data_IF_022954916143
#
_entry.id   IF_022954916143
#
_cell.length_a   1.000
_cell.length_b   1.000
_cell.length_c   1.000
_cell.angle_alpha   90.00
_cell.angle_beta   90.00
_cell.angle_gamma   90.00
#
_symmetry.space_group_name_H-M   'P 1'
#
loop_
_entity.id
_entity.type
_entity.pdbx_description
1 polymer ?
#
# COMPACT_ATOMS: atom_id res chain seq x y z
N UNK A 1 -46.77 -5.77 -40.77
CA UNK A 1 -45.68 -6.52 -39.67
C UNK A 1 -44.70 -5.41 -39.54
N UNK A 2 -44.74 -4.51 -38.81
CA UNK A 2 -45.08 -3.87 -37.76
C UNK A 2 -43.45 -3.89 -36.83
N UNK A 3 -43.06 -2.42 -36.81
CA UNK A 3 -42.07 -1.85 -35.83
C UNK A 3 -42.34 -2.34 -34.60
N UNK A 4 -40.87 -3.17 -34.28
CA UNK A 4 -40.70 -3.23 -33.11
C UNK A 4 -39.68 -3.98 -32.90
N UNK A 5 -38.15 -3.68 -33.46
CA UNK A 5 -36.98 -3.84 -33.08
C UNK A 5 -35.99 -3.14 -32.78
N UNK A 6 -36.28 -1.88 -32.03
CA UNK A 6 -35.87 -0.62 -31.56
C UNK A 6 -35.69 -1.02 -30.00
N UNK A 7 -35.28 -1.72 -29.11
CA UNK A 7 -34.60 -1.59 -27.14
C UNK A 7 -33.85 -2.59 -27.15
N UNK A 8 -32.73 -2.81 -27.72
CA UNK A 8 -31.97 -3.46 -26.99
C UNK A 8 -30.46 -2.23 -26.92
N UNK A 9 -29.89 -1.54 -25.89
CA UNK A 9 -28.95 -0.80 -25.70
C UNK A 9 -27.89 -1.84 -25.75
N UNK A 10 -26.40 -1.42 -25.28
CA UNK A 10 -25.69 -2.16 -25.72
C UNK A 10 -25.66 -3.39 -24.73
N UNK A 11 -25.28 -4.54 -24.37
CA UNK A 11 -25.52 -5.77 -23.46
C UNK A 11 -23.90 -5.16 -23.11
N UNK A 12 -23.66 -4.57 -21.88
CA UNK A 12 -22.51 -4.50 -20.98
C UNK A 12 -22.73 -5.65 -20.13
N UNK A 13 -21.78 -6.62 -20.54
CA UNK A 13 -21.36 -7.67 -20.40
C UNK A 13 -20.25 -7.60 -19.02
N UNK A 14 -21.24 -7.28 -17.92
CA UNK A 14 -20.32 -7.84 -16.47
C UNK A 14 -19.88 -9.35 -16.48
N UNK A 15 -18.43 -9.47 -16.41
CA UNK A 15 -18.25 -10.61 -16.28
C UNK A 15 -18.36 -11.36 -14.59
N UNK A 16 -18.56 -10.55 -13.76
CA UNK A 16 -19.28 -10.77 -12.29
C UNK A 16 -20.46 -10.60 -12.42
N UNK A 17 -21.30 -11.32 -12.73
CA UNK A 17 -22.98 -11.56 -12.51
C UNK A 17 -23.46 -10.78 -10.72
N UNK A 18 -24.66 -10.34 -10.62
CA UNK A 18 -25.19 -10.31 -9.83
C UNK A 18 -24.84 -11.45 -8.29
N UNK A 19 -25.17 -12.52 -8.64
CA UNK A 19 -25.39 -13.98 -8.00
C UNK A 19 -24.04 -14.69 -7.34
N UNK A 20 -22.86 -14.17 -8.46
CA UNK A 20 -21.60 -13.88 -8.01
C UNK A 20 -20.86 -13.42 -6.68
N UNK A 21 -21.25 -12.15 -7.13
CA UNK A 21 -20.92 -11.14 -5.74
C UNK A 21 -21.91 -11.09 -4.64
N UNK A 22 -22.81 -11.78 -4.52
CA UNK A 22 -23.79 -11.55 -3.48
C UNK A 22 -23.70 -12.97 -3.11
N UNK A 23 -23.20 -14.07 -3.20
CA UNK A 23 -23.05 -15.46 -3.24
C UNK A 23 -21.78 -15.58 -2.70
N UNK A 24 -20.81 -14.62 -3.21
CA UNK A 24 -18.94 -14.89 -2.74
C UNK A 24 -18.77 -15.02 -1.02
N UNK A 25 -17.74 -15.85 -0.61
CA UNK A 25 -17.37 -15.78 0.68
C UNK A 25 -15.77 -15.33 1.20
N UNK A 26 -15.95 -13.69 0.81
CA UNK A 26 -14.34 -13.21 0.93
C UNK A 26 -13.55 -14.24 1.86
N UNK A 27 -13.69 -14.42 2.69
CA UNK A 27 -12.86 -15.35 3.53
C UNK A 27 -11.66 -16.48 3.11
N UNK A 28 -12.12 -16.98 1.89
CA UNK A 28 -12.04 -18.05 1.09
C UNK A 28 -10.80 -17.45 0.52
N UNK A 29 -10.80 -16.19 0.11
CA UNK A 29 -9.33 -15.91 -0.16
C UNK A 29 -7.79 -15.41 0.87
N UNK A 30 -8.41 -15.03 2.16
CA UNK A 30 -7.98 -15.18 3.13
C UNK A 30 -7.12 -15.85 3.32
N UNK A 31 -8.08 -17.54 3.76
CA UNK A 31 -7.55 -17.95 4.03
C UNK A 31 -6.52 -18.87 2.79
N UNK A 32 -6.63 -18.98 1.67
CA UNK A 32 -5.73 -19.16 0.48
C UNK A 32 -4.57 -18.02 0.89
N UNK A 33 -4.70 -17.36 0.73
CA UNK A 33 -3.48 -16.36 1.44
C UNK A 33 -2.52 -16.61 2.67
N UNK A 34 -3.43 -17.28 3.76
CA UNK A 34 -2.64 -18.35 4.37
C UNK A 34 -1.54 -19.34 4.46
N UNK A 35 -2.53 -20.04 3.46
CA UNK A 35 -1.99 -21.62 2.83
C UNK A 35 -0.59 -20.91 2.14
N UNK A 36 -0.43 -19.57 1.23
CA UNK A 36 0.45 -19.20 0.77
C UNK A 36 1.50 -18.31 1.65
N UNK A 37 1.26 -18.22 2.87
CA UNK A 37 2.13 -17.83 3.88
C UNK A 37 3.24 -19.42 4.54
N UNK A 38 2.12 -20.10 4.38
CA UNK A 38 2.91 -21.35 4.88
C UNK A 38 3.84 -21.94 3.71
N UNK A 39 3.43 -22.01 2.51
CA UNK A 39 4.42 -22.01 0.97
C UNK A 39 5.35 -21.43 0.95
N UNK A 40 5.58 -20.18 1.44
CA UNK A 40 6.42 -19.16 1.83
C UNK A 40 7.76 -19.39 2.88
N UNK A 41 6.99 -19.46 3.91
CA UNK A 41 8.01 -19.88 5.02
C UNK A 41 8.55 -21.52 4.92
N UNK A 42 8.00 -22.19 4.48
CA UNK A 42 8.30 -23.62 3.59
C UNK A 42 9.01 -23.59 2.79
N UNK A 43 9.28 -22.42 2.06
CA UNK A 43 10.67 -22.39 1.06
C UNK A 43 11.80 -21.51 1.34
N UNK A 44 11.52 -20.64 2.57
CA UNK A 44 12.40 -19.83 3.34
C UNK A 44 13.19 -20.90 3.60
N UNK A 45 12.51 -21.26 4.87
CA UNK A 45 13.30 -22.43 5.44
C UNK A 45 14.66 -23.46 4.88
N UNK A 46 13.59 -23.83 3.47
CA UNK A 46 14.79 -25.12 2.69
C UNK A 46 15.43 -23.88 1.90
N UNK A 47 15.31 -23.32 1.77
CA UNK A 47 16.78 -22.18 1.23
C UNK A 47 17.69 -22.19 2.24
N UNK A 48 17.66 -22.05 3.78
CA UNK A 48 18.10 -21.47 4.97
C UNK A 48 19.08 -22.58 5.42
N UNK A 49 18.18 -24.13 5.27
CA UNK A 49 18.68 -25.11 5.04
C UNK A 49 19.98 -25.76 4.62
N UNK A 50 19.72 -25.44 3.23
CA UNK A 50 21.00 -25.78 1.85
C UNK A 50 22.14 -24.39 1.98
N UNK A 51 22.10 -23.41 2.59
CA UNK A 51 22.78 -22.83 2.60
C UNK A 51 23.80 -23.12 4.21
N UNK A 52 22.96 -22.98 5.18
CA UNK A 52 23.96 -23.40 6.36
C UNK A 52 24.20 -24.42 6.53
N UNK A 53 23.35 -25.66 5.69
CA UNK A 53 23.80 -27.08 6.15
C UNK A 53 24.96 -27.43 5.28
N UNK A 54 24.71 -27.47 4.00
CA UNK A 54 25.38 -27.76 2.89
C UNK A 54 26.19 -27.34 2.20
N UNK A 55 25.80 -26.06 2.03
CA UNK A 55 27.68 -24.89 1.00
C UNK A 55 28.29 -24.69 2.07
N UNK A 56 28.40 -24.26 3.58
CA UNK A 56 29.33 -24.17 3.95
C UNK A 56 30.15 -25.34 4.72
N UNK A 57 29.49 -26.52 4.88
CA UNK A 57 30.17 -27.78 4.93
C UNK A 57 30.56 -28.45 3.89
N UNK A 58 30.31 -28.22 2.55
CA UNK A 58 31.14 -28.30 1.11
C UNK A 58 32.57 -27.96 1.29
N UNK A 59 32.65 -26.38 1.99
CA UNK A 59 33.52 -25.53 1.38
C UNK A 59 34.40 -26.31 2.16
N UNK A 60 33.87 -26.42 3.28
CA UNK A 60 35.62 -27.13 4.62
C UNK A 60 35.77 -28.63 3.99
N UNK A 61 35.54 -29.24 3.08
CA UNK A 61 35.53 -30.85 3.31
C UNK A 61 35.47 -31.33 1.59
N UNK A 62 35.80 -30.47 0.66
CA UNK A 62 35.24 -30.66 -0.93
C UNK A 62 35.70 -29.40 -1.34
N UNK A 63 36.93 -29.27 -1.63
CA UNK A 63 37.83 -28.37 -1.93
C UNK A 63 38.75 -28.44 -2.98
N UNK A 64 37.68 -29.56 -4.40
CA UNK A 64 38.56 -29.58 -5.60
C UNK A 64 37.31 -28.80 -6.65
N UNK A 65 37.90 -28.91 -8.37
CA UNK A 65 37.00 -28.19 -8.94
C UNK A 65 35.11 -29.21 -8.69
N UNK A 66 35.24 -30.34 -8.44
CA UNK A 66 33.90 -30.58 -8.37
C UNK A 66 33.43 -30.44 -7.21
N UNK A 67 33.83 -30.45 -5.97
CA UNK A 67 32.87 -29.70 -5.18
C UNK A 67 32.41 -28.17 -5.01
N UNK A 68 33.39 -27.11 -5.75
CA UNK A 68 33.21 -26.17 -6.30
C UNK A 68 31.79 -26.10 -7.31
N UNK A 69 31.62 -27.05 -8.18
CA UNK A 69 30.36 -26.78 -9.07
C UNK A 69 29.40 -27.30 -7.77
N UNK A 70 29.66 -28.16 -7.02
CA UNK A 70 28.27 -28.87 -6.35
C UNK A 70 28.01 -27.80 -5.23
N UNK A 71 29.16 -27.01 -5.36
CA UNK A 71 28.34 -25.95 -4.33
C UNK A 71 27.84 -24.59 -4.69
N UNK A 72 28.37 -24.19 -6.26
CA UNK A 72 27.12 -23.48 -6.89
C UNK A 72 25.89 -23.73 -7.43
N UNK A 73 25.37 -25.07 -7.76
CA UNK A 73 24.58 -25.93 -7.77
C UNK A 73 23.45 -25.60 -6.45
N UNK A 74 24.50 -25.79 -5.05
CA UNK A 74 23.58 -25.88 -4.03
C UNK A 74 23.20 -24.17 -3.63
N UNK A 75 23.90 -23.23 -4.20
CA UNK A 75 23.61 -22.02 -4.17
C UNK A 75 22.53 -22.06 -5.50
N UNK A 76 22.63 -22.04 -6.58
CA UNK A 76 21.47 -21.77 -6.91
C UNK A 76 20.22 -22.21 -6.79
N UNK A 77 19.75 -23.78 -6.21
CA UNK A 77 18.75 -24.30 -5.32
C UNK A 77 18.34 -23.34 -4.17
N UNK A 78 18.66 -22.84 -3.09
CA UNK A 78 18.72 -22.01 -2.11
C UNK A 78 18.09 -20.88 -2.98
N UNK A 79 18.86 -20.59 -3.94
CA UNK A 79 18.33 -19.17 -4.71
C UNK A 79 16.70 -19.22 -4.69
N UNK A 80 16.47 -20.24 -5.67
CA UNK A 80 15.72 -21.08 -6.38
C UNK A 80 14.19 -20.60 -5.43
N UNK A 81 15.01 -21.09 -4.26
CA UNK A 81 13.73 -21.65 -2.88
C UNK A 81 13.76 -20.05 -2.41
N UNK A 82 14.42 -18.75 -2.48
CA UNK A 82 14.33 -17.95 -2.00
C UNK A 82 13.49 -16.73 -3.20
N UNK A 83 13.67 -17.27 -4.53
CA UNK A 83 13.09 -16.84 -5.45
C UNK A 83 11.20 -17.31 -4.59
N UNK A 84 10.74 -18.23 -4.67
CA UNK A 84 9.74 -19.06 -4.95
C UNK A 84 8.73 -18.55 -3.28
N UNK A 85 10.01 -17.99 -2.11
CA UNK A 85 9.14 -17.35 -1.21
C UNK A 85 8.93 -16.46 -1.01
N UNK A 86 9.44 -15.50 -1.72
CA UNK A 86 9.21 -14.02 -2.29
C UNK A 86 7.99 -13.83 -3.06
N UNK A 87 7.53 -15.03 -4.35
CA UNK A 87 6.33 -14.84 -5.07
C UNK A 87 5.43 -15.08 -4.28
N UNK A 88 5.58 -16.06 -3.67
CA UNK A 88 4.55 -16.78 -2.69
C UNK A 88 3.94 -15.59 -1.86
N UNK A 89 4.98 -14.50 -0.90
CA UNK A 89 4.40 -13.65 -0.16
C UNK A 89 3.80 -12.65 -0.85
N UNK A 90 3.99 -12.40 -2.07
CA UNK A 90 3.60 -11.19 -3.27
C UNK A 90 2.09 -12.08 -3.64
N UNK A 91 2.01 -13.49 -3.66
CA UNK A 91 0.66 -14.03 -4.12
C UNK A 91 -0.48 -13.62 -2.57
N UNK A 92 0.58 -13.77 -1.19
CA UNK A 92 -0.05 -14.03 0.27
C UNK A 92 -1.01 -12.23 -0.28
N UNK A 93 0.02 -11.39 -0.01
CA UNK A 93 -0.22 -9.81 -0.06
C UNK A 93 -2.07 -9.78 -1.39
N UNK A 94 -2.08 -10.27 -2.09
CA UNK A 94 -2.60 -9.70 -3.73
C UNK A 94 -3.62 -10.46 -2.98
N UNK A 95 -3.92 -11.56 -2.47
CA UNK A 95 -5.18 -12.34 -1.97
C UNK A 95 -5.67 -11.64 -0.74
N UNK A 96 -4.95 -11.15 0.23
CA UNK A 96 -5.42 -10.61 1.30
C UNK A 96 -5.87 -9.41 0.69
N UNK A 97 -5.59 -8.54 -0.22
CA UNK A 97 -5.82 -7.16 -0.67
C UNK A 97 -7.23 -7.65 -1.40
N UNK A 98 -7.39 -8.88 -2.28
CA UNK A 98 -8.37 -9.12 -3.12
C UNK A 98 -9.74 -9.41 -2.21
N UNK A 99 -9.32 -10.25 -1.37
CA UNK A 99 -10.58 -10.26 0.02
C UNK A 99 -10.81 -9.34 0.20
N UNK A 100 -9.90 -7.98 0.83
CA UNK A 100 -10.46 -7.02 1.54
C UNK A 100 -11.45 -6.17 0.60
N UNK A 101 -11.08 -5.97 -0.85
CA UNK A 101 -11.74 -5.41 -1.91
C UNK A 101 -13.13 -5.55 -2.53
N UNK A 102 -12.94 -7.24 -2.34
CA UNK A 102 -14.45 -7.75 -2.61
C UNK A 102 -15.68 -7.44 -1.70
N UNK A 103 -14.96 -7.76 -0.16
CA UNK A 103 -15.63 -7.49 1.39
C UNK A 103 -15.99 -6.30 1.20
N UNK A 104 -15.31 -5.75 0.75
CA UNK A 104 -16.05 -3.51 0.68
C UNK A 104 -17.14 -3.66 -0.65
N UNK A 105 -16.34 -4.25 -2.02
CA UNK A 105 -17.68 -4.12 -3.22
C UNK A 105 -19.10 -4.80 -2.96
N UNK A 106 -19.01 -6.33 -2.02
CA UNK A 106 -20.34 -6.52 -1.95
C UNK A 106 -21.04 -6.09 -0.49
N UNK A 107 -20.43 -5.48 0.33
CA UNK A 107 -21.28 -4.25 0.92
C UNK A 107 -21.73 -2.81 -0.11
N UNK A 108 -21.19 -2.46 -1.00
CA UNK A 108 -21.95 -1.78 -1.70
C UNK A 108 -22.76 -2.43 -2.67
N UNK A 109 -22.32 -3.72 -3.19
CA UNK A 109 -23.96 -3.87 -3.57
C UNK A 109 -24.76 -4.64 -2.29
N UNK A 110 -24.90 -4.47 -1.57
CA UNK A 110 -25.81 -5.09 -0.12
C UNK A 110 -26.76 -3.62 0.04
N UNK A 111 -25.35 -2.54 0.29
CA UNK A 111 -26.29 -1.47 0.47
C UNK A 111 -27.38 -0.71 -0.57
N UNK A 112 -26.82 -1.25 -2.07
CA UNK A 112 -27.71 -0.46 -3.14
C UNK A 112 -28.85 -1.60 -2.85
N UNK A 113 -28.82 -3.02 -2.66
CA UNK A 113 -30.05 -4.16 -2.48
C UNK A 113 -30.96 -3.08 -0.86
N UNK A 114 -30.49 -2.64 -0.22
CA UNK A 114 -31.08 -2.07 1.48
C UNK A 114 -31.56 -1.49 0.61
N UNK A 115 -30.76 0.00 0.27
CA UNK A 115 -31.83 0.84 -0.52
C UNK A 115 -33.07 0.70 -1.52
N UNK A 116 -32.75 -0.11 -2.12
CA UNK A 116 -34.12 -0.79 -3.29
C UNK A 116 -34.75 -1.16 -2.46
N UNK A 117 -34.82 -2.26 -1.35
CA UNK A 117 -36.04 -2.46 -0.30
C UNK A 117 -36.22 -2.09 0.50
N UNK A 118 -35.70 -0.63 1.19
CA UNK A 118 -36.42 0.13 1.99
C UNK A 118 -36.71 1.09 1.28
N UNK A 119 -36.98 1.48 0.46
CA UNK A 119 -37.79 2.39 -1.26
C UNK A 119 -38.73 1.56 -1.18
N UNK A 120 -39.39 0.36 -0.66
CA UNK A 120 -40.30 -0.53 -1.37
C UNK A 120 -40.12 -1.05 -2.75
N UNK A 121 -39.12 -1.27 -3.12
CA UNK A 121 -38.94 -1.78 -4.70
C UNK A 121 -38.56 -3.40 -4.53
N UNK A 122 -38.67 -3.38 -5.74
CA UNK A 122 -38.58 -5.32 -6.06
C UNK A 122 -37.40 -5.39 -6.47
N UNK A 123 -36.25 -6.25 -6.17
CA UNK A 123 -34.68 -6.76 -6.81
C UNK A 123 -35.03 -8.16 -7.21
N UNK A 124 -34.73 -8.17 -8.08
CA UNK A 124 -34.60 -9.44 -8.90
C UNK A 124 -33.90 -10.70 -8.40
N UNK A 125 -33.69 -11.80 -8.91
CA UNK A 125 -32.51 -12.58 -8.54
C UNK A 125 -31.07 -12.00 -9.44
N UNK A 126 -31.42 -11.60 -10.32
CA UNK A 126 -30.27 -11.17 -11.26
C UNK A 126 -29.88 -9.85 -10.81
N UNK A 127 -30.39 -9.01 -9.61
CA UNK A 127 -29.99 -8.02 -9.27
C UNK A 127 -31.26 -7.14 -9.88
N UNK A 128 -31.86 -6.81 -10.92
CA UNK A 128 -32.70 -5.68 -11.42
C UNK A 128 -33.33 -5.27 -10.31
N UNK A 129 -33.47 -4.11 -10.52
CA UNK A 129 -34.62 -3.29 -9.70
C UNK A 129 -36.08 -2.74 -10.06
N UNK A 130 -37.01 -2.73 -9.51
CA UNK A 130 -38.46 -2.89 -10.29
C UNK A 130 -39.59 -1.98 -9.27
N UNK A 131 -40.02 -1.21 -9.85
CA UNK A 131 -41.32 -0.71 -9.04
C UNK A 131 -42.47 -1.47 -8.98
N UNK A 132 -42.62 -1.93 -7.82
CA UNK A 132 -43.49 -3.06 -7.70
C UNK A 132 -45.13 -2.67 -8.12
N UNK A 133 -46.17 -3.15 -8.52
CA UNK A 133 -47.64 -2.81 -8.92
C UNK A 133 -48.44 -2.17 -7.68
N UNK A 134 -48.24 -0.87 -7.42
CA UNK A 134 -48.83 -0.49 -6.67
C UNK A 134 -48.59 0.05 -5.61
N UNK A 135 -47.28 0.66 -5.78
CA UNK A 135 -46.10 1.12 -5.36
C UNK A 135 -46.99 3.24 -5.97
N UNK A 136 -47.20 3.68 -4.85
CA UNK A 136 -47.56 4.96 -5.12
C UNK A 136 -46.67 6.06 -5.00
N UNK A 137 -44.92 5.62 -4.51
CA UNK A 137 -44.50 6.67 -4.17
C UNK A 137 -44.28 7.26 -5.44
N UNK A 138 -44.47 8.48 -5.90
CA UNK A 138 -43.95 9.65 -7.27
C UNK A 138 -42.31 9.41 -7.39
N UNK A 139 -41.73 9.10 -6.37
CA UNK A 139 -40.24 8.44 -6.60
C UNK A 139 -39.72 8.03 -6.99
N UNK A 140 -40.62 6.56 -6.94
CA UNK A 140 -40.13 5.18 -7.12
C UNK A 140 -39.57 4.83 -8.25
N UNK A 141 -39.35 5.39 -9.61
CA UNK A 141 -39.23 5.32 -10.62
C UNK A 141 -37.73 5.74 -10.59
N UNK A 142 -37.63 6.81 -10.32
CA UNK A 142 -36.28 7.46 -9.94
C UNK A 142 -35.05 6.80 -9.08
N UNK A 143 -35.47 6.36 -7.50
CA UNK A 143 -35.23 5.53 -6.95
C UNK A 143 -35.06 4.38 -7.21
N UNK A 144 -35.69 3.67 -8.22
CA UNK A 144 -35.25 2.18 -9.22
C UNK A 144 -34.32 2.43 -10.10
N UNK A 145 -34.07 3.12 -10.97
CA UNK A 145 -33.53 4.02 -12.02
C UNK A 145 -31.88 4.04 -11.08
N UNK A 146 -32.20 4.85 -9.82
CA UNK A 146 -30.69 4.89 -9.10
C UNK A 146 -29.86 3.58 -8.15
N UNK A 147 -30.94 2.78 -7.74
CA UNK A 147 -30.49 1.60 -7.67
C UNK A 147 -30.16 0.39 -8.24
N UNK A 148 -30.96 0.64 -9.74
CA UNK A 148 -29.50 0.03 -11.07
C UNK A 148 -28.50 0.17 -10.86
N UNK A 149 -28.60 1.63 -10.90
CA UNK A 149 -26.96 2.18 -10.94
C UNK A 149 -25.66 2.01 -10.34
N UNK A 150 -26.46 1.65 -9.13
CA UNK A 150 -25.65 1.56 -7.60
C UNK A 150 -25.15 -0.36 -7.37
N UNK A 151 -26.13 -1.13 -8.70
CA UNK A 151 -25.86 -2.38 -8.82
C UNK A 151 -24.92 -2.51 -9.68
N UNK A 152 -25.04 -1.89 -10.98
CA UNK A 152 -24.13 -1.99 -11.83
C UNK A 152 -22.89 -1.38 -11.79
N UNK A 153 -22.52 -0.32 -10.58
CA UNK A 153 -21.55 0.32 -10.16
C UNK A 153 -20.94 -1.16 -9.25
N UNK A 154 -21.54 -1.58 -8.47
CA UNK A 154 -20.63 -2.73 -7.88
C UNK A 154 -20.52 -3.82 -8.27
N UNK A 155 -21.31 -4.36 -9.55
CA UNK A 155 -20.65 -5.03 -10.50
C UNK A 155 -19.83 -4.92 -11.45
N UNK A 156 -18.84 -3.52 -12.21
CA UNK A 156 -17.87 -3.17 -12.59
C UNK A 156 -16.89 -3.29 -11.64
N UNK A 157 -17.01 -2.28 -10.47
CA UNK A 157 -15.90 -2.74 -9.48
C UNK A 157 -15.46 -3.91 -9.31
N UNK A 158 -16.57 -4.45 -9.08
CA UNK A 158 -15.93 -6.10 -8.79
C UNK A 158 -15.12 -6.63 -10.18
N UNK A 159 -16.12 -6.85 -10.95
CA UNK A 159 -15.02 -7.12 -12.31
C UNK A 159 -13.57 -6.39 -12.45
N UNK A 160 -13.25 -5.64 -12.19
CA UNK A 160 -12.28 -4.56 -12.30
C UNK A 160 -11.39 -4.99 -11.12
N UNK A 161 -12.03 -5.17 -10.18
CA UNK A 161 -11.04 -5.97 -8.99
C UNK A 161 -10.64 -7.47 -9.32
N UNK A 162 -11.30 -7.85 -9.86
CA UNK A 162 -10.99 -9.61 -10.65
C UNK A 162 -9.84 -9.21 -11.34
N UNK A 163 -9.92 -8.51 -12.32
CA UNK A 163 -8.90 -8.42 -13.45
C UNK A 163 -7.60 -7.67 -12.95
N UNK A 164 -7.88 -6.67 -11.79
CA UNK A 164 -6.38 -6.51 -11.23
C UNK A 164 -5.76 -7.72 -10.34
N UNK A 165 -6.58 -8.80 -9.88
CA UNK A 165 -6.16 -9.68 -8.63
C UNK A 165 -5.72 -10.64 -10.20
N UNK A 166 -6.18 -11.01 -10.80
CA UNK A 166 -5.54 -11.52 -12.09
C UNK A 166 -4.67 -11.60 -12.73
N UNK A 167 -4.23 -10.09 -12.82
CA UNK A 167 -3.34 -9.76 -13.49
C UNK A 167 -2.04 -9.85 -12.66
N UNK A 168 -2.04 -9.33 -11.42
CA UNK A 168 -1.01 -9.52 -10.23
C UNK A 168 -0.73 -11.20 -10.16
N UNK A 169 -1.39 -11.52 -10.17
CA UNK A 169 -0.81 -12.79 -9.71
C UNK A 169 -0.41 -13.67 -10.96
N UNK A 170 -1.08 -13.13 -11.96
CA UNK A 170 -0.24 -14.24 -13.23
C UNK A 170 0.95 -13.44 -13.54
N UNK A 171 1.64 -12.24 -12.84
CA UNK A 171 2.97 -11.76 -13.17
C UNK A 171 3.76 -11.91 -12.12
N UNK A 172 3.55 -12.42 -10.97
CA UNK A 172 3.81 -12.68 -9.82
C UNK A 172 4.57 -14.70 -10.19
N UNK A 173 3.23 -15.21 -10.55
CA UNK A 173 3.42 -16.83 -10.63
C UNK A 173 4.54 -17.14 -12.07
N UNK A 174 4.50 -15.95 -13.48
CA UNK A 174 5.55 -15.99 -14.21
C UNK A 174 7.18 -15.71 -13.50
N UNK A 175 6.72 -15.02 -12.47
CA UNK A 175 8.24 -14.32 -12.22
C UNK A 175 8.76 -15.77 -11.13
N UNK A 176 8.29 -16.18 -10.24
CA UNK A 176 8.60 -17.56 -9.79
C UNK A 176 8.99 -18.88 -10.46
N UNK A 177 8.87 -18.71 -12.04
CA UNK A 177 9.42 -19.59 -13.19
C UNK A 177 10.52 -19.29 -13.74
N UNK A 178 11.16 -18.06 -12.97
CA UNK A 178 12.48 -17.64 -13.95
C UNK A 178 13.77 -18.82 -13.37
N UNK A 179 14.33 -19.54 -14.23
CA UNK A 179 15.17 -20.65 -14.10
C UNK A 179 16.95 -19.96 -13.80
N UNK A 180 17.17 -18.82 -13.83
CA UNK A 180 18.66 -18.57 -14.39
C UNK A 180 19.42 -18.36 -13.22
N UNK A 181 20.47 -18.57 -12.75
CA UNK A 181 21.26 -17.81 -11.62
C UNK A 181 21.55 -16.48 -12.37
N UNK A 182 21.40 -15.75 -11.05
CA UNK A 182 20.50 -14.14 -10.61
C UNK A 182 21.64 -13.81 -10.01
N UNK A 183 22.90 -12.71 -9.81
CA UNK A 183 23.53 -11.99 -9.25
C UNK A 183 22.64 -11.44 -7.98
N UNK A 184 23.17 -11.41 -6.90
CA UNK A 184 22.40 -10.85 -5.22
C UNK A 184 21.53 -9.62 -6.06
N UNK A 185 22.12 -9.13 -6.64
CA UNK A 185 22.04 -7.37 -6.97
C UNK A 185 20.63 -7.75 -8.39
N UNK A 186 20.63 -8.72 -8.69
CA UNK A 186 19.77 -8.92 -9.72
C UNK A 186 18.54 -9.57 -8.65
N UNK A 187 18.86 -10.58 -7.67
CA UNK A 187 17.46 -11.01 -7.36
C UNK A 187 16.95 -10.18 -6.67
N UNK A 188 17.46 -9.13 -6.46
CA UNK A 188 17.11 -7.74 -5.00
C UNK A 188 15.92 -6.91 -6.41
N UNK A 189 16.95 -6.71 -7.44
CA UNK A 189 15.44 -5.93 -8.39
C UNK A 189 14.36 -6.87 -8.89
N UNK A 190 14.87 -7.69 -9.22
CA UNK A 190 13.81 -8.95 -9.94
C UNK A 190 12.96 -9.62 -9.43
N UNK A 191 13.13 -9.81 -8.42
CA UNK A 191 12.40 -10.71 -6.96
C UNK A 191 11.83 -9.79 -5.94
N UNK A 192 12.46 -8.99 -5.43
CA UNK A 192 12.04 -7.87 -4.25
C UNK A 192 11.26 -6.57 -4.71
N UNK A 193 12.13 -6.20 -5.36
CA UNK A 193 11.68 -4.48 -6.31
C UNK A 193 10.20 -4.81 -7.16
N UNK A 194 10.69 -5.35 -8.03
CA UNK A 194 9.21 -5.28 -8.70
C UNK A 194 8.06 -6.16 -8.52
N UNK A 195 8.20 -7.35 -7.94
CA UNK A 195 6.89 -8.23 -8.00
C UNK A 195 5.93 -8.09 -6.69
N UNK A 196 6.98 -8.01 -5.49
CA UNK A 196 6.71 -7.54 -4.01
C UNK A 196 5.62 -6.08 -3.92
N UNK A 197 6.22 -5.05 -4.78
CA UNK A 197 5.69 -3.81 -4.79
C UNK A 197 4.80 -3.61 -5.92
N UNK A 198 4.67 -4.82 -6.62
CA UNK A 198 3.63 -4.72 -7.39
C UNK A 198 1.97 -5.19 -7.27
N UNK A 199 2.43 -6.36 -6.16
CA UNK A 199 1.52 -6.60 -4.89
C UNK A 199 1.10 -6.17 -4.57
N UNK A 200 1.35 -4.80 -3.68
CA UNK A 200 1.37 -3.37 -2.47
C UNK A 200 0.45 -2.65 -3.51
N UNK A 201 1.16 -1.96 -5.10
CA UNK A 201 -0.14 -1.20 -5.82
C UNK A 201 -0.94 -1.79 -5.86
N UNK A 202 -1.56 -2.99 -6.62
CA UNK A 202 -2.33 -4.39 -7.08
C UNK A 202 -3.44 -4.23 -5.94
N UNK A 203 -3.33 -4.34 -3.98
CA UNK A 203 -3.89 -4.33 -3.47
C UNK A 203 -4.68 -2.70 -3.13
N UNK A 204 -4.06 -2.33 -2.97
CA UNK A 204 -4.48 -0.40 -2.71
C UNK A 204 -5.86 -0.13 -3.92
N UNK A 205 -4.45 -0.49 -4.71
CA UNK A 205 -5.92 -0.18 -6.33
C UNK A 205 -6.80 -0.82 -6.57
N UNK A 206 -6.76 -2.32 -6.02
CA UNK A 206 -8.18 -3.00 -5.56
C UNK A 206 -9.07 -2.05 -4.81
N UNK A 207 -8.69 -1.83 -3.33
CA UNK A 207 -9.28 -1.35 -2.74
C UNK A 207 -10.17 -0.14 -3.20
N UNK A 208 -9.36 0.52 -3.81
CA UNK A 208 -9.94 2.03 -4.46
C UNK A 208 -10.61 1.73 -5.73
N UNK A 209 -10.97 0.79 -6.23
CA UNK A 209 -12.01 0.27 -6.87
C UNK A 209 -13.52 0.45 -6.39
N UNK A 210 -13.71 0.06 -5.29
CA UNK A 210 -14.36 0.02 -4.31
C UNK A 210 -15.29 1.17 -3.96
N UNK A 211 -14.76 2.50 -4.36
CA UNK A 211 -14.90 3.84 -4.06
C UNK A 211 -15.05 4.71 -5.04
N UNK A 212 -16.02 5.72 -4.70
CA UNK A 212 -16.75 6.32 -6.23
C UNK A 212 -16.29 7.31 -6.33
N UNK A 213 -14.84 7.43 -6.85
CA UNK A 213 -14.05 8.38 -6.93
C UNK A 213 -14.68 9.07 -8.26
N UNK A 214 -14.87 8.39 -9.34
CA UNK A 214 -15.56 9.72 -10.17
C UNK A 214 -16.86 10.25 -10.33
N UNK A 215 -17.76 9.74 -9.17
CA UNK A 215 -19.46 10.38 -8.99
C UNK A 215 -19.43 11.43 -8.45
N UNK A 216 -20.15 12.29 -8.49
CA UNK A 216 -20.94 13.41 -8.19
C UNK A 216 -20.64 13.32 -6.37
N UNK A 217 -20.74 14.33 -6.05
CA UNK A 217 -20.05 14.82 -4.96
C UNK A 217 -21.20 14.41 -3.81
N UNK A 218 -22.37 14.74 -4.72
CA UNK A 218 -23.84 14.00 -3.93
C UNK A 218 -24.25 12.37 -3.50
N UNK A 219 -23.54 11.86 -4.39
CA UNK A 219 -23.52 10.29 -4.50
C UNK A 219 -22.05 9.77 -3.97
N UNK A 220 -21.36 10.75 -3.54
CA UNK A 220 -20.17 10.28 -2.69
C UNK A 220 -20.45 10.41 -1.34
N UNK A 221 -21.15 11.59 -0.67
CA UNK A 221 -21.89 11.84 0.47
C UNK A 221 -23.03 10.69 0.91
N UNK A 222 -23.70 10.14 -0.52
CA UNK A 222 -24.53 9.12 -0.36
C UNK A 222 -23.84 7.79 0.53
N UNK A 223 -22.73 7.76 -0.62
CA UNK A 223 -22.38 6.50 -0.56
C UNK A 223 -21.59 6.40 1.35
N UNK A 224 -20.97 7.60 1.79
CA UNK A 224 -19.76 7.61 3.04
C UNK A 224 -20.71 7.54 4.35
N UNK A 225 -21.95 7.97 3.81
CA UNK A 225 -23.18 7.71 4.85
C UNK A 225 -24.04 6.49 4.95
N UNK A 226 -23.86 5.71 4.00
CA UNK A 226 -24.00 4.14 4.27
C UNK A 226 -23.05 3.72 4.95
N UNK A 227 -21.98 4.01 5.11
CA UNK A 227 -20.88 2.93 5.54
C UNK A 227 -20.88 3.65 7.10
N UNK A 228 -21.05 2.52 8.28
CA UNK A 228 -20.49 2.47 9.45
C UNK A 228 -19.04 3.03 10.10
N UNK A 229 -18.97 3.21 11.17
CA UNK A 229 -18.10 3.79 11.63
C UNK A 229 -16.26 3.02 11.50
N UNK A 230 -16.46 1.93 11.40
CA UNK A 230 -15.70 1.19 11.49
C UNK A 230 -15.18 0.73 10.05
N UNK A 231 -16.45 0.67 8.83
CA UNK A 231 -16.00 0.84 7.66
C UNK A 231 -15.52 2.30 7.07
N UNK A 232 -15.94 2.98 7.64
CA UNK A 232 -15.43 4.92 7.50
C UNK A 232 -13.72 4.70 7.24
N UNK A 233 -13.20 3.91 8.67
CA UNK A 233 -11.87 3.69 9.46
C UNK A 233 -11.33 3.48 8.41
N UNK A 234 -11.36 1.84 8.18
CA UNK A 234 -11.36 1.12 6.96
C UNK A 234 -10.70 2.07 5.62
N UNK A 235 -11.32 2.94 5.47
CA UNK A 235 -11.20 3.69 3.78
C UNK A 235 -10.16 5.23 4.51
N UNK A 236 -10.58 5.20 5.96
CA UNK A 236 -9.62 6.39 5.74
C UNK A 236 -8.15 5.90 6.10
N UNK A 237 -7.84 4.50 6.42
CA UNK A 237 -6.80 3.90 7.06
C UNK A 237 -6.14 3.53 5.37
N UNK A 238 -6.89 2.73 4.13
CA UNK A 238 -6.48 2.47 3.28
C UNK A 238 -6.52 3.50 2.08
N UNK A 239 -6.75 4.55 2.05
CA UNK A 239 -6.87 4.65 1.08
C UNK A 239 -6.94 6.80 1.84
N UNK A 240 -6.53 7.34 2.00
CA UNK A 240 -6.49 8.55 3.11
C UNK A 240 -6.61 9.73 2.01
N UNK A 241 -6.01 9.70 0.52
CA UNK A 241 -5.48 10.33 -0.05
C UNK A 241 -6.85 10.97 -0.58
N UNK A 242 -7.22 9.41 -1.62
CA UNK A 242 -8.30 9.53 -2.52
C UNK A 242 -9.77 10.10 -1.90
N UNK A 243 -9.79 9.64 -0.57
CA UNK A 243 -10.84 9.69 0.35
C UNK A 243 -11.33 11.26 0.57
N UNK A 244 -9.69 11.94 1.02
CA UNK A 244 -9.62 13.38 1.14
C UNK A 244 -10.17 14.56 -0.06
N UNK A 245 -9.63 13.58 -1.18
CA UNK A 245 -9.96 14.33 -2.52
C UNK A 245 -11.50 14.18 -2.95
N UNK A 246 -12.26 13.45 -2.58
CA UNK A 246 -13.78 13.12 -3.07
C UNK A 246 -14.44 14.54 -2.47
N UNK A 247 -15.29 14.92 -3.31
CA UNK A 247 -15.71 16.65 -2.99
C UNK A 247 -17.35 16.15 -2.13
N UNK A 248 -17.50 14.78 -2.12
CA UNK A 248 -18.72 14.50 -0.61
C UNK A 248 -18.36 14.03 0.51
N UNK A 249 -17.11 14.24 1.25
CA UNK A 249 -16.45 13.72 2.02
C UNK A 249 -16.59 15.04 3.14
N UNK A 250 -17.00 14.70 4.28
CA UNK A 250 -17.72 16.17 5.19
C UNK A 250 -16.04 16.82 5.88
N UNK A 251 -15.80 17.78 5.83
CA UNK A 251 -14.98 18.90 6.46
C UNK A 251 -14.16 18.17 7.95
N UNK A 252 -15.05 17.43 8.37
CA UNK A 252 -14.79 17.33 9.89
C UNK A 252 -13.54 16.20 9.57
N UNK A 253 -14.26 14.92 8.28
CA UNK A 253 -13.48 14.15 8.45
C UNK A 253 -11.68 14.36 6.92
N UNK A 254 -12.29 15.18 6.31
CA UNK A 254 -11.02 15.79 5.83
C UNK A 254 -9.77 16.46 7.04
N UNK A 255 -10.24 17.42 8.13
CA UNK A 255 -9.22 17.83 8.96
C UNK A 255 -9.30 16.70 9.55
N UNK A 256 -9.78 15.63 10.24
CA UNK A 256 -9.52 14.55 10.62
C UNK A 256 -8.07 13.47 10.20
N UNK A 257 -8.09 13.45 8.32
CA UNK A 257 -7.43 12.95 7.65
C UNK A 257 -6.25 13.95 7.87
N UNK A 258 -6.62 15.50 7.76
CA UNK A 258 -4.67 16.05 8.02
C UNK A 258 -3.90 16.48 8.65
N UNK A 259 -5.06 15.65 10.10
CA UNK A 259 -4.34 16.05 11.48
C UNK A 259 -4.54 17.60 11.93
N UNK A 260 -4.14 17.46 13.23
CA UNK A 260 -4.24 19.37 14.04
C UNK A 260 -3.10 19.26 14.77
N UNK A 261 -1.95 18.56 14.13
CA UNK A 261 -0.98 19.51 15.12
C UNK A 261 -0.17 19.89 13.87
N UNK A 262 -0.52 20.77 12.84
CA UNK A 262 0.39 21.56 12.17
C UNK A 262 1.24 20.92 10.85
N UNK A 263 0.97 19.43 11.15
CA UNK A 263 1.56 18.66 9.93
C UNK A 263 0.34 18.03 9.36
N UNK A 264 0.70 18.22 7.67
CA UNK A 264 -0.51 17.81 6.84
C UNK A 264 -0.28 16.60 6.21
N UNK A 265 -0.87 15.57 6.95
CA UNK A 265 -0.55 14.14 6.43
C UNK A 265 -1.02 13.52 5.05
N UNK A 266 -2.35 14.17 4.79
CA UNK A 266 -2.82 13.93 3.69
C UNK A 266 -2.00 14.33 2.55
N UNK A 267 -1.16 15.44 2.48
CA UNK A 267 -0.28 16.21 1.63
C UNK A 267 1.29 15.48 2.00
N UNK A 268 1.42 14.64 2.57
CA UNK A 268 2.44 13.59 3.89
C UNK A 268 2.75 12.81 2.51
N UNK A 269 1.48 12.27 2.93
CA UNK A 269 1.16 10.74 2.04
C UNK A 269 1.44 10.75 0.52
N UNK A 270 0.53 11.60 0.09
CA UNK A 270 0.28 12.06 -1.08
C UNK A 270 2.01 12.24 -1.76
N UNK A 271 2.42 12.75 -1.30
CA UNK A 271 4.39 13.29 -1.80
C UNK A 271 4.81 11.70 -1.23
N UNK A 272 4.94 11.12 -0.50
CA UNK A 272 5.82 9.77 -0.67
C UNK A 272 5.60 9.05 -1.51
N UNK A 273 3.78 9.07 -1.52
CA UNK A 273 3.32 7.85 -2.85
C UNK A 273 3.82 8.16 -4.01
N UNK A 274 3.92 9.57 -4.50
CA UNK A 274 4.11 10.54 -5.82
C UNK A 274 5.81 10.11 -5.78
N UNK A 275 6.39 10.09 -4.89
CA UNK A 275 8.14 10.47 -5.31
C UNK A 275 8.57 9.51 -4.84
N UNK A 276 8.10 7.79 -4.34
CA UNK A 276 8.58 6.98 -3.93
C UNK A 276 9.19 6.04 -4.58
N UNK A 277 8.95 6.32 -6.13
CA UNK A 277 9.15 5.85 -7.50
C UNK A 277 9.86 6.48 -8.42
N UNK A 278 10.64 8.13 -7.29
CA UNK A 278 11.10 9.09 -8.59
C UNK A 278 12.99 8.17 -8.52
N UNK A 279 13.16 7.86 -9.70
CA UNK A 279 14.82 7.90 -9.99
C UNK A 279 15.56 9.08 -9.18
N UNK A 280 16.00 9.38 -8.44
CA UNK A 280 16.95 10.04 -7.43
C UNK A 280 17.54 11.81 -8.68
N UNK A 281 16.78 11.81 -9.33
CA UNK A 281 17.14 13.19 -9.98
C UNK A 281 15.89 14.66 -9.89
N UNK A 282 15.08 14.46 -9.13
CA UNK A 282 14.75 15.67 -9.14
C UNK A 282 14.80 16.60 -7.32
N UNK A 283 15.38 15.48 -6.51
CA UNK A 283 15.93 15.96 -5.38
C UNK A 283 17.22 15.35 -4.71
N UNK A 284 17.91 16.35 -4.63
CA UNK A 284 19.28 15.65 -4.00
C UNK A 284 19.51 15.14 -2.17
N UNK A 285 20.30 14.29 -2.32
CA UNK A 285 20.02 13.62 -0.71
C UNK A 285 19.50 12.03 -0.73
N UNK A 286 18.17 12.13 -1.81
CA UNK A 286 17.44 10.64 -1.73
C UNK A 286 17.90 9.35 -1.50
N UNK A 287 19.77 9.31 -1.98
CA UNK A 287 19.82 8.28 -1.63
C UNK A 287 20.07 7.58 0.15
N UNK A 288 19.62 8.24 1.05
CA UNK A 288 18.94 7.67 2.28
C UNK A 288 17.91 8.02 2.82
N UNK A 289 17.44 7.30 2.82
CA UNK A 289 15.44 7.00 3.35
C UNK A 289 15.29 7.93 4.50
N UNK A 290 15.91 8.22 5.34
CA UNK A 290 15.85 9.37 6.34
C UNK A 290 15.41 10.57 5.45
N UNK A 291 16.43 11.00 4.78
CA UNK A 291 16.12 12.42 3.71
C UNK A 291 14.55 12.36 3.18
N UNK A 292 14.52 11.33 2.29
CA UNK A 292 13.10 10.85 1.99
C UNK A 292 11.84 11.30 2.94
N UNK A 293 11.95 10.69 3.86
CA UNK A 293 11.14 10.82 5.15
C UNK A 293 10.78 12.24 5.79
N UNK A 294 12.12 12.89 5.84
CA UNK A 294 12.41 14.26 6.05
C UNK A 294 11.77 15.31 4.91
N UNK A 295 11.53 14.94 3.42
CA UNK A 295 11.19 15.70 2.67
C UNK A 295 9.88 15.44 2.25
N UNK A 296 9.11 13.86 2.39
CA UNK A 296 7.86 13.94 2.35
C UNK A 296 7.03 15.23 3.66
N UNK A 297 7.80 15.42 5.11
CA UNK A 297 7.27 16.35 6.09
C UNK A 297 7.53 17.03 5.77
N UNK A 298 9.07 17.86 4.94
CA UNK A 298 8.43 19.64 4.77
C UNK A 298 7.60 19.68 3.42
N UNK A 299 8.26 18.84 2.13
CA UNK A 299 7.60 19.54 1.50
C UNK A 299 5.69 18.86 0.87
N UNK A 300 5.46 17.80 1.33
CA UNK A 300 4.01 16.99 1.27
C UNK A 300 3.61 17.75 3.20
N UNK A 301 4.16 17.67 3.44
CA UNK A 301 3.67 17.88 5.45
C UNK A 301 3.73 19.61 5.46
N UNK A 302 4.04 20.32 5.11
CA UNK A 302 4.44 21.43 5.49
C UNK A 302 5.60 22.08 6.90
N UNK A 303 6.25 20.82 7.00
CA UNK A 303 6.83 21.22 8.28
C UNK A 303 7.61 22.70 7.53
N UNK A 304 8.17 23.09 8.27
CA UNK A 304 8.55 24.93 8.23
C UNK A 304 10.08 24.60 8.00
N UNK A 305 11.00 25.26 6.96
CA UNK A 305 12.44 25.27 6.91
C UNK A 305 12.52 26.40 8.34
N UNK A 306 13.53 26.57 9.33
CA UNK A 306 14.11 27.18 9.85
C UNK A 306 13.43 27.86 10.84
N UNK A 307 12.53 27.13 11.69
CA UNK A 307 11.05 27.86 12.48
C UNK A 307 11.10 28.29 13.15
N UNK A 308 12.33 29.14 13.15
CA UNK A 308 12.37 30.56 14.05
C UNK A 308 12.91 31.71 12.98
N UNK A 309 13.00 31.71 11.40
CA UNK A 309 13.39 32.15 10.53
C UNK A 309 14.75 33.49 10.75
N UNK A 310 15.42 33.08 11.30
CA UNK A 310 16.02 33.99 12.35
C UNK A 310 17.42 33.76 12.29
N UNK A 311 17.56 32.30 12.45
CA UNK A 311 18.80 31.84 12.90
C UNK A 311 19.38 31.02 11.65
N UNK A 312 20.50 31.20 11.34
CA UNK A 312 21.03 30.46 10.08
C UNK A 312 21.17 29.43 9.58
N UNK A 313 21.19 28.60 10.96
CA UNK A 313 21.25 26.92 10.89
C UNK A 313 21.09 26.78 12.30
N UNK A 314 20.06 25.84 12.35
CA UNK A 314 19.70 25.25 13.84
C UNK A 314 19.74 23.90 13.70
N UNK A 315 20.43 22.68 14.12
CA UNK A 315 20.54 21.40 13.98
C UNK A 315 19.06 20.35 14.25
N UNK A 316 18.30 21.35 14.69
CA UNK A 316 17.16 20.79 15.51
C UNK A 316 16.05 21.47 14.75
N UNK A 317 16.55 22.50 13.95
CA UNK A 317 15.25 23.14 12.56
C UNK A 317 15.38 22.36 11.14
N UNK A 318 14.49 21.33 10.61
CA UNK A 318 14.03 21.03 9.17
C UNK A 318 15.55 22.59 8.45
N UNK A 319 16.29 21.98 7.56
CA UNK A 319 16.69 22.91 6.90
C UNK A 319 18.05 21.83 6.11
N UNK A 320 18.17 22.46 5.06
CA UNK A 320 19.22 22.51 3.79
C UNK A 320 20.59 23.24 4.03
N UNK A 321 22.00 22.74 3.94
CA UNK A 321 23.43 23.66 3.89
C UNK A 321 22.64 24.80 2.68
N UNK A 322 23.03 25.87 3.47
CA UNK A 322 22.79 26.98 2.35
C UNK A 322 24.31 27.25 2.39
N UNK A 323 24.88 26.78 1.39
CA UNK A 323 26.45 27.15 1.24
C UNK A 323 27.18 28.60 1.47
N UNK A 324 27.51 27.67 2.85
CA UNK A 324 27.97 28.98 3.65
C UNK A 324 29.43 29.67 3.38
N UNK A 325 29.83 29.84 1.89
CA UNK A 325 31.01 30.34 1.83
C UNK A 325 31.08 31.07 0.50
N UNK A 326 30.14 30.44 -0.39
CA UNK A 326 30.25 31.25 -1.80
C UNK A 326 31.28 31.38 -3.25
N UNK A 327 31.98 30.18 -2.56
CA UNK A 327 33.23 30.11 -3.26
C UNK A 327 33.16 29.33 -4.67
N UNK A 328 33.24 29.43 -5.88
CA UNK A 328 32.91 28.73 -7.12
C UNK A 328 33.80 27.60 -6.94
N UNK A 329 33.61 26.74 -7.37
CA UNK A 329 34.76 25.31 -7.64
C UNK A 329 34.43 24.19 -6.35
N UNK A 330 34.51 24.14 -5.08
CA UNK A 330 34.64 23.65 -3.92
C UNK A 330 33.00 23.05 -4.22
N UNK A 331 31.75 23.77 -3.98
CA UNK A 331 30.32 23.24 -4.27
C UNK A 331 30.07 22.24 -4.78
N UNK A 332 30.70 21.08 -5.11
CA UNK A 332 30.21 19.98 -6.31
C UNK A 332 29.96 19.29 -5.56
N UNK A 333 30.70 18.68 -4.49
CA UNK A 333 30.84 17.38 -3.70
C UNK A 333 30.22 17.79 -2.38
N UNK A 334 29.96 18.55 -1.91
CA UNK A 334 28.92 18.77 -0.32
C UNK A 334 27.92 19.71 -0.29
N UNK A 335 26.61 18.94 -1.35
CA UNK A 335 25.42 19.95 -1.75
C UNK A 335 24.36 18.62 -1.27
N UNK A 336 23.68 19.54 -0.08
CA UNK A 336 22.51 19.15 0.20
C UNK A 336 22.23 17.99 1.57
N UNK A 337 23.13 18.45 2.36
CA UNK A 337 23.18 18.00 3.78
C UNK A 337 21.50 18.10 4.62
N UNK A 338 20.93 17.89 5.08
CA UNK A 338 20.06 18.01 5.89
C UNK A 338 20.37 18.31 7.27
N UNK A 339 19.70 19.33 8.28
CA UNK A 339 20.33 19.35 9.30
C UNK A 339 20.65 17.90 10.36
N UNK A 340 21.47 17.73 11.45
CA UNK A 340 21.78 16.45 11.93
C UNK A 340 20.75 15.66 12.56
N UNK A 341 19.54 16.57 13.15
CA UNK A 341 18.06 15.69 13.34
C UNK A 341 17.29 15.31 12.49
N UNK A 342 17.63 15.71 11.08
CA UNK A 342 16.43 15.22 10.05
C UNK A 342 17.47 14.34 8.84
N UNK A 343 18.96 14.25 9.10
CA UNK A 343 19.74 13.47 8.26
C UNK A 343 20.00 12.06 8.81
N UNK A 344 19.62 11.63 9.61
CA UNK A 344 20.22 10.71 10.29
C UNK A 344 19.21 9.36 10.95
N UNK A 345 18.69 8.20 10.38
CA UNK A 345 17.62 7.98 11.20
C UNK A 345 17.50 7.70 12.62
N UNK A 346 18.57 7.11 13.02
CA UNK A 346 18.43 7.42 14.55
C UNK A 346 18.09 9.01 15.28
N UNK A 347 18.60 9.72 14.88
CA UNK A 347 18.90 11.14 14.72
C UNK A 347 17.44 11.64 14.58
N UNK A 348 16.76 11.35 13.48
CA UNK A 348 15.18 11.72 13.55
C UNK A 348 14.13 10.77 14.33
N UNK A 349 14.36 9.92 14.82
CA UNK A 349 13.84 9.19 15.97
C UNK A 349 13.95 9.76 16.69
N UNK A 350 15.14 9.85 17.02
CA UNK A 350 15.24 10.37 18.94
C UNK A 350 14.62 12.13 19.07
N UNK A 351 14.53 12.76 17.73
CA UNK A 351 13.86 14.40 17.70
C UNK A 351 12.52 13.88 17.45
N UNK A 352 12.17 13.04 16.70
CA UNK A 352 10.35 13.23 16.72
C UNK A 352 10.16 12.82 18.46
N UNK A 353 10.40 11.84 19.18
CA UNK A 353 10.27 11.59 20.16
C UNK A 353 10.55 12.80 21.38
N UNK A 354 11.76 13.45 21.11
CA UNK A 354 11.97 14.69 22.27
C UNK A 354 10.89 15.67 21.86
N UNK A 355 10.14 15.54 20.82
CA UNK A 355 9.29 16.74 20.47
C UNK A 355 7.54 16.61 20.29
N UNK A 356 7.09 15.75 21.24
CA UNK A 356 5.66 15.30 21.41
C UNK A 356 5.65 14.06 20.49
N UNK A 357 6.06 13.80 19.57
CA UNK A 357 6.17 12.49 19.10
C UNK A 357 6.06 10.96 19.79
N UNK A 358 5.51 10.21 19.66
CA UNK A 358 4.40 9.12 20.29
C UNK A 358 4.91 7.57 19.69
N UNK A 359 6.06 6.41 20.15
CA UNK A 359 5.87 5.28 19.56
C UNK A 359 4.32 4.69 19.96
N UNK A 360 3.99 4.14 18.93
CA UNK A 360 2.29 3.67 18.12
C UNK A 360 2.88 2.33 18.19
N UNK A 361 2.00 1.23 18.85
CA UNK A 361 2.09 -0.45 17.98
C UNK A 361 1.27 -0.41 16.49
N UNK A 362 1.47 -1.41 16.24
CA UNK A 362 1.36 -1.63 14.98
C UNK A 362 -0.31 -1.40 14.20
N UNK A 363 -1.14 -1.68 15.25
CA UNK A 363 -2.41 -1.99 15.72
C UNK A 363 -3.23 -0.45 15.97
N UNK A 364 -2.68 0.15 15.96
CA UNK A 364 -2.81 1.53 15.89
C UNK A 364 -2.33 2.74 15.05
N UNK A 365 -1.04 2.04 14.42
CA UNK A 365 -0.69 2.57 13.11
C UNK A 365 -1.49 3.54 12.24
N UNK A 366 -0.96 4.54 11.52
CA UNK A 366 -2.36 5.42 10.78
C UNK A 366 -1.39 5.89 9.68
N UNK A 367 -1.71 6.50 8.35
CA UNK A 367 -1.09 7.04 7.39
C UNK A 367 -0.82 8.56 7.80
N UNK A 368 0.90 8.74 7.52
CA UNK A 368 1.78 9.44 8.21
C UNK A 368 2.09 9.45 9.31
N UNK A 369 2.45 8.56 9.83
CA UNK A 369 3.06 7.75 10.98
C UNK A 369 4.33 7.52 10.10
N UNK A 370 5.14 7.24 11.23
CA UNK A 370 6.76 6.93 10.56
C UNK A 370 7.20 5.60 10.99
N UNK A 371 8.02 4.56 10.00
CA UNK A 371 8.50 3.58 10.66
C UNK A 371 10.36 3.66 10.64
N UNK A 372 10.86 3.49 11.58
CA UNK A 372 12.08 3.14 12.09
C UNK A 372 12.20 1.74 11.59
N UNK A 373 13.41 0.94 11.21
CA UNK A 373 14.28 -0.07 11.18
C UNK A 373 15.18 0.15 12.58
N UNK A 374 15.15 -0.95 13.24
CA UNK A 374 16.39 -1.17 13.81
C UNK A 374 16.57 -2.38 13.96
N UNK A 375 18.69 -2.57 13.57
CA UNK A 375 19.06 -4.07 14.11
C UNK A 375 20.18 -4.16 15.25
N UNK A 376 20.84 -4.57 14.99
CA UNK A 376 21.40 -4.96 16.57
C UNK A 376 22.80 -3.89 16.39
N UNK A 377 22.97 -3.08 15.56
CA UNK A 377 24.07 -1.60 15.11
C UNK A 377 23.01 -0.61 15.82
N UNK A 378 21.61 -0.46 15.82
CA UNK A 378 20.70 0.74 15.79
C UNK A 378 19.38 0.95 14.41
N UNK A 379 18.82 2.10 14.86
CA UNK A 379 18.17 2.47 13.96
C UNK A 379 19.00 3.30 12.36
N UNK A 380 18.69 2.23 12.03
CA UNK A 380 19.52 2.95 10.37
C UNK A 380 18.65 3.16 9.19
N UNK A 381 17.29 2.82 9.12
CA UNK A 381 16.73 3.03 8.37
C UNK A 381 15.10 3.66 8.66
N UNK A 382 14.75 4.42 7.83
CA UNK A 382 12.92 5.14 7.83
C UNK A 382 12.23 5.39 6.65
N UNK A 383 10.97 5.10 7.04
CA UNK A 383 10.26 4.91 5.92
C UNK A 383 8.80 5.58 6.26
N UNK A 384 8.21 6.04 5.33
CA UNK A 384 6.25 6.59 5.43
C UNK A 384 5.15 5.53 5.59
N UNK A 385 4.81 5.27 6.55
CA UNK A 385 3.06 4.47 6.76
C UNK A 385 2.31 5.32 5.64
N UNK A 386 1.77 4.58 4.41
CA UNK A 386 1.34 5.35 3.38
C UNK A 386 -0.26 4.82 3.12
N UNK A 387 -0.62 3.61 3.86
CA UNK A 387 -1.94 3.21 3.97
C UNK A 387 -2.02 1.71 4.99
N UNK A 388 -3.16 1.80 5.51
CA UNK A 388 -3.70 0.31 6.27
C UNK A 388 -4.59 -0.38 5.73
N UNK A 389 -4.14 -1.41 5.47
CA UNK A 389 -5.31 -2.30 4.66
C UNK A 389 -6.03 -2.65 5.94
N UNK A 390 -7.59 -3.23 5.58
CA UNK A 390 -8.85 -3.63 6.22
C UNK A 390 -8.47 -4.48 7.18
N UNK A 391 -7.76 -5.77 6.55
CA UNK A 391 -6.98 -6.87 7.43
C UNK A 391 -5.80 -6.16 8.42
N UNK A 392 -5.56 -4.87 8.27
CA UNK A 392 -4.41 -4.60 9.44
C UNK A 392 -2.93 -4.60 8.95
N UNK A 393 -2.70 -5.13 7.41
CA UNK A 393 -1.58 -4.92 6.80
C UNK A 393 -0.80 -3.30 6.78
N UNK A 394 0.35 -2.98 7.06
CA UNK A 394 0.77 -1.48 7.42
C UNK A 394 1.99 -1.19 5.76
N UNK A 395 1.05 -0.70 4.90
CA UNK A 395 1.93 -0.30 3.32
C UNK A 395 2.65 1.01 3.69
N UNK A 396 3.65 0.86 3.82
CA UNK A 396 4.88 1.73 3.81
C UNK A 396 5.60 2.27 2.71
N UNK A 397 5.97 3.48 2.50
CA UNK A 397 7.20 3.61 1.03
C UNK A 397 8.38 4.70 1.56
N UNK A 398 9.43 4.24 0.68
CA UNK A 398 10.58 4.27 0.82
C UNK A 398 11.41 4.71 -0.37
N UNK A 399 12.49 5.39 -0.21
CA UNK A 399 13.14 5.94 -1.59
C UNK A 399 14.18 4.44 -1.85
N UNK A 400 15.09 3.74 -1.38
CA UNK A 400 16.21 2.80 -1.51
C UNK A 400 15.32 1.87 -1.61
N UNK A 401 16.09 1.81 -2.80
CA UNK A 401 15.11 0.93 -4.51
C UNK A 401 13.82 0.72 -4.57
N UNK A 402 13.60 2.37 -4.63
CA UNK A 402 12.08 3.16 -5.54
C UNK A 402 10.43 2.32 -4.75
N UNK A 403 10.45 2.57 -3.79
CA UNK A 403 9.04 1.44 -3.05
C UNK A 403 8.16 2.32 -2.32
N UNK A 404 7.30 1.94 -3.68
CA UNK A 404 5.76 2.58 -3.15
C UNK A 404 4.87 1.56 -2.45
N UNK A 405 3.97 1.61 -1.19
CA UNK A 405 3.04 0.50 -0.55
C UNK A 405 3.95 -0.46 -0.88
N UNK A 406 4.70 -1.05 0.10
CA UNK A 406 5.36 -2.29 0.11
C UNK A 406 4.18 -2.74 1.67
N UNK A 407 4.22 -3.75 1.45
CA UNK A 407 3.53 -4.83 2.76
C UNK A 407 5.26 -4.55 3.81
N UNK A 408 4.82 -4.20 4.83
CA UNK A 408 5.37 -4.40 6.27
C UNK A 408 5.82 -5.73 6.71
N UNK A 409 4.44 -6.67 6.79
CA UNK A 409 5.04 -7.48 7.04
C UNK A 409 5.92 -8.76 6.18
N UNK A 410 5.58 -8.89 4.62
CA UNK A 410 6.33 -9.49 3.62
C UNK A 410 7.65 -9.03 3.66
N UNK A 411 8.03 -8.09 3.77
CA UNK A 411 9.13 -7.55 3.78
C UNK A 411 10.19 -8.03 4.79
N UNK A 412 9.76 -7.96 6.28
CA UNK A 412 9.95 -8.23 7.45
C UNK A 412 11.10 -9.34 7.17
N UNK A 413 10.14 -10.69 7.07
CA UNK A 413 10.41 -11.70 6.79
C UNK A 413 11.99 -12.23 6.00
N UNK A 414 12.04 -11.07 4.80
CA UNK A 414 12.88 -10.94 3.73
C UNK A 414 14.14 -10.13 4.59
N UNK A 415 13.91 -8.99 5.14
CA UNK A 415 15.30 -8.32 5.36
C UNK A 415 15.92 -9.22 6.29
N UNK A 416 15.99 -9.59 7.52
CA UNK A 416 16.50 -10.64 8.42
C UNK A 416 17.15 -11.84 7.36
N UNK A 417 17.13 -12.31 6.06
CA UNK A 417 17.69 -12.91 5.66
C UNK A 417 19.05 -12.43 4.81
N UNK A 418 18.93 -11.01 4.59
CA UNK A 418 19.87 -10.39 3.72
C UNK A 418 20.48 -9.68 4.67
N UNK A 419 20.26 -9.08 5.60
CA UNK A 419 20.71 -7.62 6.42
C UNK A 419 20.72 -7.70 7.80
N UNK A 420 19.80 -8.98 8.59
CA UNK A 420 19.76 -9.18 9.60
C UNK A 420 18.62 -8.88 10.71
N UNK A 421 18.29 -9.26 11.59
CA UNK A 421 16.90 -9.23 12.13
C UNK A 421 16.21 -7.69 12.36
N UNK A 422 15.50 -6.96 11.70
CA UNK A 422 15.35 -5.83 11.28
C UNK A 422 14.39 -5.74 12.22
N UNK A 423 13.73 -4.93 13.58
CA UNK A 423 12.35 -4.67 14.22
C UNK A 423 12.17 -3.50 14.10
N UNK A 424 10.43 -2.75 13.23
CA UNK A 424 10.46 -1.77 13.21
C UNK A 424 9.91 -1.21 14.56
N UNK A 425 10.17 0.29 14.19
CA UNK A 425 9.75 1.08 15.43
C UNK A 425 8.60 2.21 14.55
N UNK A 426 7.14 1.93 15.58
CA UNK A 426 6.45 2.96 14.36
C UNK A 426 6.45 4.17 15.67
N UNK A 427 6.39 5.58 15.01
CA UNK A 427 6.26 6.88 16.00
C UNK A 427 5.04 7.67 15.04
N UNK A 428 4.83 8.06 15.42
CA UNK A 428 3.32 9.48 15.61
C UNK A 428 3.64 10.58 15.48
N UNK A 429 4.40 11.19 14.69
CA UNK A 429 4.78 12.94 15.10
C UNK A 429 3.73 13.50 15.41
N UNK A 430 4.22 14.07 16.47
CA UNK A 430 3.72 15.37 16.98
C UNK A 430 3.93 16.90 17.58
N UNK A 431 4.19 17.42 16.05
CA UNK A 431 5.32 18.51 16.25
C UNK A 431 4.69 19.55 17.19
N UNK A 432 5.21 19.36 18.05
CA UNK A 432 5.45 20.52 19.15
C UNK A 432 6.18 21.70 18.94
N UNK A 433 7.07 22.01 17.69
CA UNK A 433 7.59 22.99 16.65
C UNK A 433 7.46 23.85 15.76
N UNK A 434 5.80 23.82 15.46
CA UNK A 434 5.19 24.38 14.03
C UNK A 434 4.16 25.43 15.03
#
# INVERSE_FOLDING_TARGET
>A
MTLADWRLGPTIHYMITYQQLRDVNPDMFATAADDWLVVAKEAETAADDIYESDADGLEDNWTDELGEQARAECQKIAQDYHIAALASRGVLTVLDGFADAVRMVKRNLESAVDFATGAGLSVSDDGHVTVPPGNDDPRAAEQAARANELVIDALTAATRIDEEARTALYDLVRQASIDTVMSEDEIAETVLNGPVKAAGLATLEMIKESMPLDESAEEQTAWWHSLNPEQQREYMRAAPVELHDMAGIPDTVKRELIGNDGMNRVEMVRWAQQYGETEYRNIPGMANCTNFVSYAMHEGGGVPENADGITPYDEDDWSQDHDHWGIPGLNELDKQQQSASWAAARNHHDYMLSHGGETVSPAEAMPGDIIYFENTEGIHHAAVVTAITPDGEIMYTQHTGEHTNLSLTDRQAFNNIYSGEDTPIIVRPHPDWI
#
